data_IF_771188398497
#
_entry.id   IF_771188398497
#
_cell.length_a   1.000
_cell.length_b   1.000
_cell.length_c   1.000
_cell.angle_alpha   90.00
_cell.angle_beta   90.00
_cell.angle_gamma   90.00
#
_symmetry.space_group_name_H-M   'P 1'
#
loop_
_entity.id
_entity.type
_entity.pdbx_description
1 polymer ?
#
# COMPACT_ATOMS: atom_id res chain seq x y z
N UNK A 1 5.32 -3.40 22.61
CA UNK A 1 4.09 -2.62 22.92
C UNK A 1 4.09 -1.52 22.65
N UNK A 2 5.64 -0.80 24.08
CA UNK A 2 5.01 0.54 24.13
C UNK A 2 5.55 1.74 22.89
N UNK A 3 5.90 1.39 21.66
CA UNK A 3 6.53 2.11 20.85
C UNK A 3 4.94 2.08 20.40
N UNK A 4 4.50 1.04 20.10
CA UNK A 4 2.78 1.11 18.88
C UNK A 4 1.39 2.11 19.66
N UNK A 5 2.30 2.61 20.85
CA UNK A 5 0.70 3.64 21.49
C UNK A 5 1.34 4.88 20.81
N UNK A 6 2.88 5.86 20.78
CA UNK A 6 2.71 7.28 20.54
C UNK A 6 2.73 6.94 19.21
N UNK A 7 2.78 6.04 18.32
CA UNK A 7 2.16 5.82 16.65
C UNK A 7 0.52 5.77 16.63
N UNK A 8 0.42 5.17 17.52
CA UNK A 8 -1.46 5.33 16.74
C UNK A 8 -2.00 6.21 17.72
N UNK A 9 -1.48 7.15 18.22
CA UNK A 9 -1.65 8.34 18.91
C UNK A 9 -1.83 9.15 17.55
N UNK A 10 -0.88 8.93 17.12
CA UNK A 10 -0.20 9.82 15.63
C UNK A 10 -1.70 9.74 14.10
N UNK A 11 -2.34 8.36 14.51
CA UNK A 11 -3.27 8.21 13.28
C UNK A 11 -4.84 9.09 14.09
N UNK A 12 -5.19 9.08 15.06
CA UNK A 12 -6.11 9.94 15.81
C UNK A 12 -6.12 11.28 15.31
N UNK A 13 -4.84 12.28 15.72
CA UNK A 13 -4.54 13.00 15.36
C UNK A 13 -5.34 13.30 13.79
N UNK A 14 -4.74 12.76 13.14
CA UNK A 14 -4.55 12.18 11.54
C UNK A 14 -6.45 12.92 11.10
N UNK A 15 -7.12 11.57 11.78
CA UNK A 15 -8.69 11.68 11.55
C UNK A 15 -9.32 12.73 12.39
N UNK A 16 -8.65 13.42 13.49
CA UNK A 16 -9.59 14.66 13.88
C UNK A 16 -9.10 15.99 13.32
N UNK A 17 -7.83 15.67 12.61
CA UNK A 17 -7.79 16.61 11.69
C UNK A 17 -8.88 16.88 10.30
N UNK A 18 -8.91 15.55 9.98
CA UNK A 18 -9.88 15.80 8.80
C UNK A 18 -11.25 15.98 9.33
N UNK A 19 -11.40 15.71 10.57
CA UNK A 19 -13.25 15.92 11.13
C UNK A 19 -13.42 17.16 10.87
N UNK A 20 -14.87 17.51 10.54
CA UNK A 20 -15.41 18.66 10.37
C UNK A 20 -14.16 19.85 9.68
N UNK A 21 -13.58 18.82 8.76
CA UNK A 21 -12.84 20.24 7.64
C UNK A 21 -13.55 19.66 6.86
N UNK A 22 -12.87 21.48 5.78
CA UNK A 22 -13.44 21.08 4.37
C UNK A 22 -12.62 20.00 3.78
N UNK A 23 -13.45 19.03 3.12
CA UNK A 23 -11.68 18.52 1.98
C UNK A 23 -12.11 18.38 0.96
N UNK A 24 -11.08 18.05 0.20
CA UNK A 24 -11.26 18.09 -1.27
C UNK A 24 -10.55 16.63 -2.03
N UNK A 25 -11.13 15.97 -2.70
CA UNK A 25 -10.65 14.61 -2.74
C UNK A 25 -9.49 14.62 -4.43
N UNK A 26 -8.30 15.42 -4.50
CA UNK A 26 -7.19 15.52 -4.76
C UNK A 26 -6.57 13.88 -5.10
N UNK A 27 -5.66 13.91 -6.11
CA UNK A 27 -4.75 12.91 -6.33
C UNK A 27 -3.86 12.77 -4.77
N UNK A 28 -3.57 13.86 -4.42
CA UNK A 28 -3.01 13.82 -3.03
C UNK A 28 -3.69 13.06 -2.04
N UNK A 29 -4.46 13.66 -1.85
CA UNK A 29 -5.52 13.05 -0.84
C UNK A 29 -5.82 12.32 -0.74
N UNK A 30 -6.38 11.64 -1.92
CA UNK A 30 -6.52 9.78 -2.19
C UNK A 30 -5.70 8.78 -1.37
N UNK A 31 -4.22 9.38 -1.91
CA UNK A 31 -2.51 8.28 -1.15
C UNK A 31 -3.21 8.71 0.76
N UNK A 32 -3.35 9.96 0.91
CA UNK A 32 -2.80 10.15 2.64
C UNK A 32 -4.67 9.45 2.93
N UNK A 33 -5.84 9.21 2.27
CA UNK A 33 -6.47 8.83 2.64
C UNK A 33 -6.58 7.07 2.83
N UNK A 34 -6.14 6.88 1.50
CA UNK A 34 -5.79 5.36 1.37
C UNK A 34 -5.03 4.61 2.54
N UNK A 35 -3.34 6.09 3.02
CA UNK A 35 -2.63 5.39 3.87
C UNK A 35 -3.52 5.29 5.38
N UNK A 36 -4.29 5.60 5.68
CA UNK A 36 -4.63 5.58 7.21
C UNK A 36 -4.93 4.09 7.59
N UNK A 37 -6.15 3.74 6.72
CA UNK A 37 -6.69 2.50 6.73
C UNK A 37 -6.14 1.34 6.42
N UNK A 38 -5.21 1.12 5.34
CA UNK A 38 -4.33 0.20 5.12
C UNK A 38 -2.96 -0.28 6.31
N UNK A 39 -1.78 1.78 7.02
CA UNK A 39 -1.22 1.22 8.04
C UNK A 39 -2.09 0.58 9.02
N UNK A 40 -3.09 1.15 9.10
CA UNK A 40 -3.76 0.49 10.39
C UNK A 40 -3.48 -1.03 10.57
N UNK A 41 -4.62 -1.61 8.87
CA UNK A 41 -4.48 -2.67 9.06
C UNK A 41 -3.07 -3.45 9.30
N UNK A 42 -1.80 -3.30 8.19
CA UNK A 42 -0.79 -3.45 8.74
C UNK A 42 -0.34 -3.18 10.40
N UNK A 43 -0.46 -1.93 11.36
CA UNK A 43 -0.33 -1.62 12.54
C UNK A 43 -0.70 -2.68 13.49
N UNK A 44 -2.09 -3.19 13.40
CA UNK A 44 -2.56 -4.19 14.00
C UNK A 44 -1.75 -5.54 13.75
N UNK A 45 -1.67 -6.27 12.98
CA UNK A 45 -0.69 -6.96 12.81
C UNK A 45 0.48 -7.17 13.31
N UNK A 46 1.33 -5.82 13.17
CA UNK A 46 2.58 -5.64 14.07
C UNK A 46 2.37 -6.04 15.59
N UNK A 47 1.43 -5.55 16.18
CA UNK A 47 1.00 -6.04 17.45
C UNK A 47 0.60 -7.19 17.84
N UNK A 48 0.59 -8.23 16.56
CA UNK A 48 0.71 -9.70 17.11
C UNK A 48 2.60 -10.06 17.09
N UNK A 49 2.97 -9.34 16.08
CA UNK A 49 4.70 -10.08 16.12
C UNK A 49 5.24 -9.44 17.58
N UNK A 50 5.05 -8.20 17.82
CA UNK A 50 5.68 -7.74 18.93
C UNK A 50 5.12 -8.82 20.52
N UNK A 51 4.41 -9.84 19.78
CA UNK A 51 4.35 -10.51 21.46
C UNK A 51 4.63 -11.97 21.15
N UNK A 52 6.10 -11.64 21.42
CA UNK A 52 6.68 -13.10 21.41
C UNK A 52 6.55 -14.60 21.78
N UNK A 53 5.42 -14.45 22.97
CA UNK A 53 5.02 -16.04 23.18
C UNK A 53 4.44 -16.50 21.54
N UNK A 54 3.85 -15.76 21.07
CA UNK A 54 3.22 -16.03 19.54
C UNK A 54 3.87 -16.18 18.40
N UNK A 55 4.61 -15.08 18.47
CA UNK A 55 6.04 -14.68 17.50
C UNK A 55 6.27 -16.36 16.61
N UNK A 56 6.92 -16.76 17.76
CA UNK A 56 7.27 -18.44 17.20
C UNK A 56 6.41 -19.01 15.94
N UNK A 57 4.88 -18.70 16.07
CA UNK A 57 4.00 -19.15 15.06
C UNK A 57 4.34 -18.98 13.64
N UNK A 58 4.42 -17.67 13.30
CA UNK A 58 4.48 -17.44 12.23
C UNK A 58 5.32 -16.07 11.90
N UNK A 59 6.32 -16.29 12.59
CA UNK A 59 7.75 -15.75 12.46
C UNK A 59 8.51 -17.07 11.12
N UNK A 60 8.82 -16.08 9.83
CA UNK A 60 9.53 -16.09 8.62
C UNK A 60 8.65 -17.11 7.92
N UNK A 61 7.13 -17.05 8.12
CA UNK A 61 6.52 -17.23 7.03
C UNK A 61 5.41 -16.24 6.67
N UNK A 62 4.64 -16.29 5.15
CA UNK A 62 3.94 -14.81 4.85
C UNK A 62 3.60 -13.72 5.26
N UNK A 63 3.00 -14.21 6.97
CA UNK A 63 2.47 -13.67 7.86
C UNK A 63 3.18 -12.22 8.06
N UNK A 64 4.70 -12.57 8.31
CA UNK A 64 5.57 -11.39 8.24
C UNK A 64 5.94 -10.46 7.73
N UNK A 65 5.99 -10.71 5.67
CA UNK A 65 5.92 -10.60 4.81
C UNK A 65 4.44 -9.70 4.62
N UNK A 66 3.28 -10.26 4.88
CA UNK A 66 2.33 -9.26 4.41
C UNK A 66 2.20 -8.32 5.58
N UNK A 67 2.48 -8.27 6.82
CA UNK A 67 2.76 -7.60 7.97
C UNK A 67 3.17 -6.21 7.61
N UNK A 68 5.30 -6.24 7.06
CA UNK A 68 5.74 -5.23 6.67
C UNK A 68 5.08 -4.73 5.01
N UNK A 69 4.85 -5.60 4.27
CA UNK A 69 4.27 -4.60 3.33
C UNK A 69 3.04 -3.62 3.60
N UNK A 70 2.38 -4.08 4.17
CA UNK A 70 0.91 -3.31 4.93
C UNK A 70 1.37 -2.26 5.44
N UNK A 71 2.55 -2.22 6.53
CA UNK A 71 3.44 -1.08 7.18
C UNK A 71 3.86 0.21 5.79
N UNK A 72 4.81 -0.22 5.09
CA UNK A 72 5.76 0.47 4.66
C UNK A 72 5.65 0.97 3.20
N UNK A 73 4.34 0.06 2.39
CA UNK A 73 4.15 0.78 1.49
C UNK A 73 3.10 1.49 1.52
N UNK A 74 1.79 1.29 2.27
CA UNK A 74 1.24 2.41 2.86
C UNK A 74 1.83 3.39 3.36
N UNK A 75 2.76 3.04 5.02
CA UNK A 75 3.49 4.32 4.96
C UNK A 75 4.27 4.71 3.90
N UNK A 76 5.58 4.65 3.64
CA UNK A 76 6.61 5.36 3.03
C UNK A 76 6.29 5.64 1.85
N UNK A 77 5.57 4.47 0.93
CA UNK A 77 5.51 4.55 -0.43
C UNK A 77 4.41 5.54 -1.09
N UNK A 78 3.33 5.32 -0.12
CA UNK A 78 2.14 6.27 -0.66
C UNK A 78 2.43 7.47 -0.28
N UNK A 79 2.90 7.86 1.00
CA UNK A 79 3.81 9.16 0.88
C UNK A 79 4.28 9.62 -0.06
N UNK A 80 5.25 8.85 -0.64
CA UNK A 80 6.30 9.20 -1.75
C UNK A 80 5.54 9.98 -2.75
N UNK A 81 4.21 9.12 -3.07
CA UNK A 81 3.42 9.51 -4.08
C UNK A 81 2.59 10.61 -3.81
N UNK A 82 2.42 10.51 -3.08
CA UNK A 82 1.48 11.92 -2.01
C UNK A 82 2.47 13.00 -2.32
N UNK A 83 3.69 13.24 -2.10
CA UNK A 83 5.29 14.19 -1.94
C UNK A 83 5.04 14.35 -3.21
N UNK A 84 4.92 13.19 -3.71
CA UNK A 84 5.17 13.73 -5.56
C UNK A 84 4.74 14.36 -5.89
N UNK A 85 3.20 14.02 -5.88
CA UNK A 85 2.34 15.16 -6.88
C UNK A 85 2.29 15.95 -6.29
N UNK A 86 1.82 16.16 -5.34
CA UNK A 86 1.69 17.51 -4.26
C UNK A 86 2.52 18.50 -4.56
N UNK A 87 3.91 18.25 -4.48
CA UNK A 87 5.16 19.05 -4.69
C UNK A 87 5.46 18.86 -6.13
N UNK A 88 5.31 18.41 -7.22
CA UNK A 88 5.08 18.26 -8.40
C UNK A 88 5.57 19.51 -9.03
N UNK A 89 4.42 20.43 -8.94
CA UNK A 89 4.26 22.17 -9.19
C UNK A 89 5.53 23.09 -8.96
N UNK A 90 6.20 22.40 -7.71
CA UNK A 90 7.36 22.64 -7.22
C UNK A 90 8.49 22.37 -8.00
N UNK A 91 8.58 21.52 -7.79
CA UNK A 91 9.52 20.96 -8.55
C UNK A 91 10.05 21.43 -10.48
N UNK A 92 8.76 21.44 -11.17
CA UNK A 92 8.81 21.89 -12.28
C UNK A 92 8.41 23.02 -12.76
N UNK A 93 7.08 23.29 -12.13
CA UNK A 93 6.21 24.43 -12.54
C UNK A 93 4.89 24.53 -12.72
N UNK A 94 4.73 23.06 -12.74
CA UNK A 94 3.34 22.52 -13.28
C UNK A 94 2.64 21.36 -12.82
N UNK A 95 1.56 21.02 -12.92
CA UNK A 95 0.30 20.00 -11.76
C UNK A 95 0.47 18.56 -12.68
N UNK A 96 0.35 17.80 -12.14
CA UNK A 96 0.23 16.29 -12.96
C UNK A 96 -1.39 16.37 -13.51
N UNK A 97 -1.75 15.62 -14.23
CA UNK A 97 -3.15 15.78 -14.71
C UNK A 97 -3.95 14.51 -13.47
N UNK A 98 -4.71 15.37 -12.83
CA UNK A 98 -5.59 14.73 -11.93
C UNK A 98 -6.81 13.35 -12.21
N UNK A 99 -7.09 13.13 -13.63
CA UNK A 99 -7.86 12.38 -14.09
C UNK A 99 -7.33 11.10 -13.87
N UNK A 100 -6.04 10.90 -14.09
CA UNK A 100 -4.59 9.62 -14.41
C UNK A 100 -4.09 9.63 -13.43
N UNK A 101 -4.08 10.55 -12.25
CA UNK A 101 -3.83 10.11 -11.12
C UNK A 101 -4.62 9.72 -10.25
N UNK A 102 -5.92 9.97 -10.59
CA UNK A 102 -6.86 8.98 -9.79
C UNK A 102 -6.64 7.69 -10.44
N UNK A 103 -6.61 7.32 -11.47
CA UNK A 103 -6.66 5.71 -12.03
C UNK A 103 -5.47 5.62 -11.75
N UNK A 104 -4.25 6.01 -11.41
CA UNK A 104 -3.39 5.14 -10.93
C UNK A 104 -3.12 4.98 -9.28
N UNK A 105 -3.92 5.87 -9.04
CA UNK A 105 -4.50 5.19 -7.03
C UNK A 105 -5.42 4.12 -7.46
N UNK A 106 -6.59 4.33 -7.58
CA UNK A 106 -6.92 3.07 -7.57
C UNK A 106 -6.78 1.77 -8.12
N UNK A 107 -5.86 1.88 -9.58
CA UNK A 107 -5.34 0.44 -9.44
C UNK A 107 -4.32 0.12 -8.79
N UNK A 108 -3.51 0.64 -8.40
CA UNK A 108 -2.49 0.37 -7.27
C UNK A 108 -3.02 0.11 -5.68
N UNK A 109 -3.94 0.69 -5.55
CA UNK A 109 -4.60 0.57 -4.36
C UNK A 109 -5.16 -0.78 -4.15
N UNK A 110 -6.24 -1.09 -5.20
CA UNK A 110 -6.56 -2.54 -5.16
C UNK A 110 -6.24 -3.15 -5.78
N UNK A 111 -4.69 -3.18 -6.34
CA UNK A 111 -3.84 -4.48 -6.78
C UNK A 111 -2.86 -4.51 -4.99
N UNK A 112 -3.12 -3.40 -4.48
CA UNK A 112 -2.35 -3.56 -3.23
C UNK A 112 -2.03 -4.91 -2.58
N UNK A 113 -4.22 -4.32 -2.15
CA UNK A 113 -4.85 -4.98 -0.73
C UNK A 113 -4.91 -6.75 -1.80
N UNK A 114 -5.36 -6.63 -2.96
CA UNK A 114 -5.69 -7.68 -3.45
C UNK A 114 -4.37 -9.02 -3.21
N UNK A 115 -3.00 -8.25 -3.37
CA UNK A 115 -1.77 -8.51 -3.33
C UNK A 115 -1.13 -9.26 -1.67
N UNK A 116 -1.74 -8.50 -0.36
CA UNK A 116 -0.78 -9.08 0.60
C UNK A 116 -1.91 -9.31 1.27
N UNK A 117 -3.59 -8.87 1.38
CA UNK A 117 -3.90 -9.46 2.27
C UNK A 117 -4.37 -10.95 1.87
N UNK A 118 -4.37 -11.79 1.00
CA UNK A 118 -4.13 -13.14 1.09
C UNK A 118 -2.93 -13.69 1.36
N UNK A 119 -1.53 -13.18 1.35
CA UNK A 119 -0.54 -13.19 2.42
C UNK A 119 -0.71 -13.84 3.56
N UNK A 120 -1.70 -12.85 4.39
CA UNK A 120 -1.92 -13.20 6.04
C UNK A 120 -2.24 -14.18 5.89
N UNK A 121 -3.40 -15.16 4.77
CA UNK A 121 -3.60 -16.55 5.06
C UNK A 121 -2.59 -17.32 4.90
N UNK A 122 -2.12 -17.20 3.69
CA UNK A 122 -0.76 -17.68 3.45
C UNK A 122 0.11 -18.04 4.67
N UNK A 123 0.29 -17.08 4.70
CA UNK A 123 1.46 -17.10 6.34
C UNK A 123 0.69 -18.17 7.30
N UNK A 124 -0.58 -17.75 7.96
CA UNK A 124 -1.24 -18.68 9.14
C UNK A 124 -1.28 -20.11 8.57
N UNK A 125 -1.57 -20.10 7.11
CA UNK A 125 -1.74 -21.51 6.80
C UNK A 125 -0.23 -22.20 6.71
N UNK A 126 0.68 -21.49 7.08
CA UNK A 126 2.14 -22.22 6.80
C UNK A 126 2.84 -22.05 5.75
N UNK A 127 3.07 -21.18 4.91
CA UNK A 127 3.35 -21.09 3.98
C UNK A 127 4.84 -19.84 4.05
N UNK A 128 5.89 -20.73 4.12
CA UNK A 128 6.96 -19.83 4.66
C UNK A 128 7.74 -18.71 3.37
N UNK A 129 8.64 -17.73 4.00
CA UNK A 129 8.87 -16.85 3.29
C UNK A 129 10.41 -17.24 2.35
N UNK A 130 10.80 -17.12 1.43
CA UNK A 130 12.14 -17.09 0.20
C UNK A 130 12.13 -18.69 0.08
N UNK A 131 10.93 -19.13 -0.52
CA UNK A 131 10.37 -20.10 -1.23
C UNK A 131 9.78 -19.97 -2.68
N UNK A 132 10.89 -20.84 -3.47
CA UNK A 132 10.35 -20.46 -5.13
C UNK A 132 9.21 -21.48 -5.52
N UNK A 133 8.97 -22.14 -5.03
CA UNK A 133 7.72 -23.80 -5.28
C UNK A 133 7.37 -24.01 -3.88
N UNK A 134 5.88 -24.74 -3.65
CA UNK A 134 5.26 -25.26 -3.12
C UNK A 134 4.57 -26.72 -3.88
N UNK A 135 3.98 -27.58 -3.22
CA UNK A 135 3.17 -28.43 -3.87
C UNK A 135 1.86 -28.13 -3.72
N UNK A 136 1.40 -28.86 -4.89
CA UNK A 136 -0.54 -29.08 -5.07
C UNK A 136 -1.12 -29.31 -3.56
N UNK A 137 -0.42 -30.08 -2.58
CA UNK A 137 -1.42 -31.09 -2.20
C UNK A 137 -1.27 -29.76 -0.72
N UNK A 138 -0.72 -28.67 -0.92
CA UNK A 138 -0.37 -27.69 0.48
C UNK A 138 -1.50 -26.79 0.71
N UNK A 139 -2.53 -26.68 -0.61
CA UNK A 139 -3.86 -26.07 -0.75
C UNK A 139 -3.37 -24.33 -0.71
N UNK A 140 -2.05 -24.05 -0.80
CA UNK A 140 -1.71 -22.87 -1.07
C UNK A 140 -1.99 -21.62 -2.33
N UNK A 141 -2.47 -22.67 -3.23
CA UNK A 141 -2.34 -22.28 -5.05
C UNK A 141 -2.98 -21.25 -5.06
N UNK A 142 -4.34 -20.92 -4.94
CA UNK A 142 -5.21 -20.60 -4.75
C UNK A 142 -4.89 -18.60 -4.37
N UNK A 143 -4.73 -19.00 -3.35
CA UNK A 143 -4.36 -17.76 -2.66
C UNK A 143 -2.79 -16.91 -3.11
N UNK A 144 -2.01 -17.90 -3.57
CA UNK A 144 -0.90 -17.75 -3.57
C UNK A 144 -1.46 -16.93 -5.32
N UNK A 145 -1.93 -17.22 -5.83
CA UNK A 145 -2.38 -16.59 -6.97
C UNK A 145 -3.25 -15.49 -7.64
N UNK A 146 -4.07 -15.40 -6.34
CA UNK A 146 -4.78 -14.55 -6.10
C UNK A 146 -3.73 -13.22 -5.69
N UNK A 147 -2.51 -13.45 -4.92
CA UNK A 147 -1.47 -12.64 -4.19
C UNK A 147 -0.67 -11.81 -5.77
N UNK A 148 -0.45 -12.90 -6.76
CA UNK A 148 0.09 -12.53 -8.43
C UNK A 148 -0.52 -11.60 -9.02
N UNK A 149 -1.65 -11.81 -9.30
CA UNK A 149 -2.80 -11.41 -9.78
C UNK A 149 -2.90 -9.65 -9.12
N UNK A 150 -2.64 -9.39 -7.84
CA UNK A 150 -2.62 -8.37 -7.24
C UNK A 150 -1.20 -7.37 -7.46
N UNK A 151 -0.38 -8.55 -7.12
CA UNK A 151 1.01 -7.86 -7.77
C UNK A 151 1.39 -7.50 -8.96
N UNK A 152 0.86 -7.73 -10.10
CA UNK A 152 0.52 -7.80 -11.40
C UNK A 152 -0.24 -6.66 -11.26
N UNK A 153 -1.25 -6.79 -10.92
CA UNK A 153 -2.09 -4.79 -10.79
C UNK A 153 -1.33 -3.85 -10.49
N UNK A 154 -0.81 -4.12 -9.20
CA UNK A 154 0.79 -2.66 -8.87
C UNK A 154 1.10 -2.71 -9.59
N UNK A 155 1.79 -3.62 -10.87
CA UNK A 155 2.63 -3.28 -12.04
C UNK A 155 2.06 -2.28 -12.76
N UNK A 156 1.35 -2.57 -13.27
CA UNK A 156 -0.07 -1.55 -14.72
C UNK A 156 -0.33 -0.77 -13.64
N UNK A 157 -0.57 -0.18 -12.39
CA UNK A 157 -0.33 1.11 -11.74
C UNK A 157 0.87 2.11 -11.98
N UNK A 158 1.79 1.53 -11.62
CA UNK A 158 3.21 2.09 -12.06
C UNK A 158 3.09 2.58 -13.60
N UNK A 159 2.78 1.65 -14.39
CA UNK A 159 3.02 1.73 -15.97
C UNK A 159 2.40 3.04 -16.15
N UNK A 160 0.97 3.51 -15.33
CA UNK A 160 0.02 4.44 -15.81
C UNK A 160 0.72 5.68 -15.30
N UNK A 161 1.51 5.68 -14.39
CA UNK A 161 1.74 6.63 -13.78
C UNK A 161 3.34 6.93 -14.58
N UNK A 162 4.18 6.15 -15.10
CA UNK A 162 5.59 6.88 -15.74
C UNK A 162 5.04 6.82 -17.24
N UNK A 163 4.26 6.56 -17.88
CA UNK A 163 3.82 6.33 -19.49
C UNK A 163 2.89 7.39 -19.56
N UNK A 164 1.85 6.98 -19.05
CA UNK A 164 0.27 8.05 -19.25
C UNK A 164 0.63 9.36 -18.89
N UNK A 165 1.10 9.89 -17.31
CA UNK A 165 1.33 11.22 -17.13
C UNK A 165 2.04 11.68 -17.86
N UNK A 166 3.08 11.11 -18.48
CA UNK A 166 4.24 12.03 -19.20
C UNK A 166 4.12 11.66 -20.15
N UNK A 167 3.54 11.09 -21.19
CA UNK A 167 3.46 11.20 -22.74
C UNK A 167 2.26 12.62 -22.96
N UNK A 168 1.51 12.60 -22.24
CA UNK A 168 0.18 13.09 -22.11
C UNK A 168 0.95 14.75 -21.82
N UNK A 169 1.58 14.87 -20.78
CA UNK A 169 2.36 16.16 -20.87
C UNK A 169 2.87 16.73 -21.63
N UNK A 170 3.99 15.46 -22.48
CA UNK A 170 4.75 16.52 -24.13
C UNK A 170 3.76 16.95 -24.70
N UNK A 171 2.18 16.56 -25.22
CA UNK A 171 1.02 16.65 -25.36
C UNK A 171 0.88 18.78 -24.91
N UNK A 172 1.01 18.47 -24.18
CA UNK A 172 0.71 20.25 -23.60
C UNK A 172 1.31 21.14 -23.52
N UNK A 173 2.53 20.62 -23.61
CA UNK A 173 3.92 21.38 -23.91
C UNK A 173 4.07 22.20 -25.17
N UNK A 174 3.29 20.92 -26.47
CA UNK A 174 3.57 21.58 -27.91
C UNK A 174 2.74 22.67 -28.17
N UNK A 175 1.32 22.89 -27.47
CA UNK A 175 0.36 23.86 -27.93
C UNK A 175 0.56 25.00 -26.98
#
# INVERSE_FOLDING_TARGET
>A
MAISVPTGVKIFNWLFTMYRGRISFTSPMLWALGFIPNFVIGGVTGVMLAMAAADYQYHNTYFLVSHFHYVLIAGTVFACFAGLVFWYPKMFGYKLNERIGKWFFWVFMIGFNICFFPQYFLGLQGMPRRIYTYGPEDGWTALNFISTIGAFMMGIGFIILCLLQHLLQLETFKT
#
